data_IF_326482120071
#
_entry.id   IF_326482120071
#
_cell.length_a   1.000
_cell.length_b   1.000
_cell.length_c   1.000
_cell.angle_alpha   90.00
_cell.angle_beta   90.00
_cell.angle_gamma   90.00
#
_symmetry.space_group_name_H-M   'P 1'
#
loop_
_entity.id
_entity.type
_entity.pdbx_description
1 polymer ?
#
# COMPACT_ATOMS: atom_id res chain seq x y z
N UNK A 1 13.78 -12.16 -7.99
CA UNK A 1 13.96 -11.94 -6.69
C UNK A 1 15.40 -11.67 -6.87
N UNK A 2 16.38 -11.01 -5.92
CA UNK A 2 17.37 -10.32 -6.42
C UNK A 2 18.06 -9.58 -6.22
N UNK A 3 17.21 -8.19 -5.66
CA UNK A 3 17.51 -6.71 -5.58
C UNK A 3 18.56 -6.93 -4.21
N UNK A 4 19.73 -5.85 -4.55
CA UNK A 4 20.73 -5.81 -3.27
C UNK A 4 20.13 -5.27 -2.08
N UNK A 5 19.19 -4.41 -2.72
CA UNK A 5 18.42 -3.22 -2.17
C UNK A 5 16.94 -3.13 -2.55
N UNK A 6 15.86 -3.84 -1.41
CA UNK A 6 14.60 -3.76 -1.67
C UNK A 6 13.95 -4.94 -1.51
N UNK A 7 14.76 -6.00 -1.24
CA UNK A 7 14.28 -7.22 -0.88
C UNK A 7 13.83 -7.74 0.12
N UNK A 8 13.77 -7.22 1.06
CA UNK A 8 12.89 -7.46 2.45
C UNK A 8 12.19 -5.81 3.17
N UNK A 9 11.43 -6.52 4.15
CA UNK A 9 10.44 -5.01 4.29
C UNK A 9 11.22 -3.94 4.79
N UNK A 10 11.24 -2.22 4.45
CA UNK A 10 11.28 -1.42 5.08
C UNK A 10 13.53 -1.24 4.78
N UNK A 11 13.94 -2.41 4.19
CA UNK A 11 15.80 -2.26 3.51
C UNK A 11 16.05 -1.01 2.40
N UNK A 12 14.60 -1.10 1.92
CA UNK A 12 14.96 -0.14 0.60
C UNK A 12 14.37 1.78 1.80
N UNK A 13 13.50 1.78 2.45
CA UNK A 13 13.79 2.80 2.60
C UNK A 13 14.72 4.16 2.70
N UNK A 14 16.25 3.47 3.58
CA UNK A 14 16.86 4.86 3.48
C UNK A 14 17.82 4.87 1.87
N UNK A 15 17.52 3.98 1.30
CA UNK A 15 18.23 4.73 -0.15
C UNK A 15 16.65 5.38 -0.89
N UNK A 16 15.46 5.31 -0.56
CA UNK A 16 14.81 6.17 -1.11
C UNK A 16 14.78 7.55 -1.04
N UNK A 17 14.95 7.32 0.78
CA UNK A 17 15.27 8.86 1.51
C UNK A 17 16.03 9.63 0.85
N UNK A 18 17.37 8.71 0.57
CA UNK A 18 18.69 9.71 -0.15
C UNK A 18 17.95 10.17 -1.63
N UNK A 19 17.50 9.35 -2.54
CA UNK A 19 16.78 9.17 -4.06
C UNK A 19 16.37 10.91 -3.72
N UNK A 20 15.23 11.37 -2.83
CA UNK A 20 14.16 11.89 -2.62
C UNK A 20 14.77 12.84 -2.17
N UNK A 21 15.67 12.97 -1.35
CA UNK A 21 16.57 14.70 -1.31
C UNK A 21 17.26 15.39 -2.34
N UNK A 22 17.35 14.04 -3.30
CA UNK A 22 18.17 14.88 -4.35
C UNK A 22 17.07 14.93 -5.87
N UNK A 23 15.78 15.03 -5.79
CA UNK A 23 14.54 15.31 -6.78
C UNK A 23 13.57 16.02 -6.35
N UNK A 24 13.08 16.51 -6.65
CA UNK A 24 11.76 17.53 -6.48
C UNK A 24 10.34 16.86 -6.37
N UNK A 25 10.49 15.43 -6.73
CA UNK A 25 9.23 14.63 -6.34
C UNK A 25 9.72 12.81 -6.64
N UNK A 26 9.13 12.36 -6.27
CA UNK A 26 10.19 10.75 -6.26
C UNK A 26 8.54 9.83 -6.27
N UNK A 27 8.55 9.21 -7.16
CA UNK A 27 7.24 7.88 -7.10
C UNK A 27 7.80 7.04 -6.47
N UNK A 28 7.09 6.42 -5.69
CA UNK A 28 7.32 4.90 -4.67
C UNK A 28 6.10 3.58 -4.81
N UNK A 29 6.96 2.72 -4.68
CA UNK A 29 5.59 1.24 -4.60
C UNK A 29 5.82 1.39 -3.16
N UNK A 30 4.75 1.33 -2.55
CA UNK A 30 3.92 1.50 -0.79
C UNK A 30 5.20 0.38 -0.11
N UNK A 31 5.82 -0.48 -0.60
CA UNK A 31 6.50 -1.62 0.34
C UNK A 31 8.29 -1.61 0.52
N UNK A 32 8.19 -0.74 -0.42
CA UNK A 32 9.50 0.41 -0.33
C UNK A 32 10.01 1.00 0.76
N UNK A 33 8.81 2.12 1.11
CA UNK A 33 8.84 2.93 2.35
C UNK A 33 7.65 2.14 3.95
N UNK A 34 6.98 0.91 3.30
CA UNK A 34 5.99 0.63 4.27
C UNK A 34 6.63 -0.82 5.20
N UNK A 35 7.17 -0.72 6.00
CA UNK A 35 7.62 -2.18 6.85
C UNK A 35 6.34 -2.18 7.99
N UNK A 36 5.38 -3.26 7.79
CA UNK A 36 4.55 -3.34 9.20
C UNK A 36 3.88 -2.09 9.54
N UNK A 37 4.58 -1.82 10.72
CA UNK A 37 3.58 -0.51 11.36
C UNK A 37 4.20 1.01 10.95
N UNK A 38 5.27 0.96 10.33
CA UNK A 38 6.27 2.00 10.37
C UNK A 38 5.64 2.42 8.48
N UNK A 39 5.91 3.35 7.86
CA UNK A 39 5.66 4.40 6.81
C UNK A 39 6.78 5.64 7.59
N UNK A 40 7.69 5.45 6.36
CA UNK A 40 9.11 5.95 6.71
C UNK A 40 8.90 7.31 5.08
N UNK A 41 8.01 7.75 4.20
CA UNK A 41 7.72 8.12 3.53
C UNK A 41 8.01 9.86 3.70
N UNK A 42 9.01 10.81 3.32
CA UNK A 42 9.16 11.92 2.69
C UNK A 42 8.11 12.63 2.16
N UNK A 43 7.60 13.75 2.77
CA UNK A 43 7.04 14.85 1.76
C UNK A 43 6.76 14.80 0.07
N UNK A 44 7.86 14.68 -0.29
CA UNK A 44 8.26 14.47 -1.67
C UNK A 44 7.86 13.23 -1.99
N UNK A 45 7.55 12.12 -1.53
CA UNK A 45 7.45 10.74 -1.84
C UNK A 45 5.84 10.69 -2.61
N UNK A 46 5.63 10.42 -3.61
CA UNK A 46 3.90 9.89 -4.28
C UNK A 46 4.29 8.41 -4.92
N UNK A 47 2.84 7.87 -4.07
CA UNK A 47 2.57 6.77 -3.74
C UNK A 47 2.02 6.24 -5.69
N UNK A 48 2.61 5.26 -6.29
CA UNK A 48 2.34 4.45 -7.63
C UNK A 48 1.88 3.27 -7.33
N UNK A 49 0.88 2.54 -7.90
CA UNK A 49 0.52 1.32 -8.00
C UNK A 49 1.67 0.80 -9.64
N UNK A 50 2.04 -0.11 -8.87
CA UNK A 50 2.65 -0.91 -9.99
C UNK A 50 2.86 -1.21 -11.55
N UNK A 51 1.34 -1.72 -11.65
CA UNK A 51 1.01 -1.94 -12.63
C UNK A 51 0.09 -0.49 -13.48
N UNK A 52 -0.23 0.46 -13.08
CA UNK A 52 -0.10 1.86 -13.53
C UNK A 52 0.93 2.67 -13.56
N UNK A 53 2.50 2.51 -12.86
CA UNK A 53 3.45 2.73 -13.45
C UNK A 53 4.21 2.32 -14.47
N UNK A 54 3.84 0.95 -14.90
CA UNK A 54 4.48 0.12 -15.92
C UNK A 54 3.73 1.09 -17.33
N UNK A 55 1.96 0.83 -16.99
CA UNK A 55 0.90 1.91 -18.14
C UNK A 55 1.77 3.54 -18.54
N UNK A 56 2.21 4.14 -17.62
CA UNK A 56 2.17 5.50 -17.23
C UNK A 56 4.27 5.26 -18.33
N UNK A 57 4.93 4.26 -18.04
CA UNK A 57 6.17 4.12 -18.65
C UNK A 57 5.96 3.76 -20.13
N UNK A 58 5.02 3.22 -20.39
CA UNK A 58 4.48 2.80 -22.10
C UNK A 58 3.44 3.89 -22.72
N UNK A 59 3.35 4.86 -22.59
CA UNK A 59 2.65 5.87 -22.59
C UNK A 59 1.67 5.69 -22.55
N UNK A 60 0.75 4.92 -21.84
CA UNK A 60 -0.92 4.53 -22.41
C UNK A 60 -1.80 5.51 -21.44
N UNK A 61 -0.94 6.03 -20.31
CA UNK A 61 -2.01 7.10 -19.23
C UNK A 61 -0.75 8.11 -18.75
N UNK A 62 -1.48 9.24 -18.19
CA UNK A 62 -0.70 10.08 -17.60
C UNK A 62 -0.74 10.08 -16.41
N UNK A 63 0.22 10.36 -15.06
CA UNK A 63 0.12 10.46 -13.95
C UNK A 63 -0.08 11.96 -13.47
N UNK A 64 -1.30 12.38 -12.71
CA UNK A 64 -1.77 13.93 -11.86
C UNK A 64 -1.22 13.50 -10.41
N UNK A 65 -1.11 14.61 -9.77
CA UNK A 65 -0.42 14.60 -8.37
C UNK A 65 -2.17 15.16 -7.72
N UNK A 66 -2.19 14.28 -6.92
CA UNK A 66 -3.57 14.87 -6.53
C UNK A 66 -3.47 14.95 -4.90
N UNK A 67 -4.20 15.82 -3.86
CA UNK A 67 -3.81 16.00 -2.59
C UNK A 67 -4.19 14.39 -1.74
N UNK A 68 -5.49 13.96 -2.26
CA UNK A 68 -6.16 12.53 -1.45
C UNK A 68 -6.59 11.86 -2.80
N UNK A 69 -6.59 10.86 -2.29
CA UNK A 69 -7.07 9.21 -2.97
C UNK A 69 -8.57 9.16 -2.48
N UNK A 70 -9.18 8.57 -3.26
CA UNK A 70 -10.58 8.28 -2.62
C UNK A 70 -10.64 6.52 -2.79
N UNK A 71 -10.83 6.09 -1.14
CA UNK A 71 -10.25 5.21 -1.17
C UNK A 71 -11.97 4.61 -0.51
N UNK A 72 -11.88 2.86 -1.58
CA UNK A 72 -13.47 2.12 -0.92
C UNK A 72 -13.03 1.17 -0.29
N UNK A 73 -13.51 1.13 1.18
CA UNK A 73 -13.32 0.06 2.20
C UNK A 73 -14.46 -1.29 1.93
N UNK A 74 -14.13 -2.31 1.65
CA UNK A 74 -15.43 -3.29 1.19
C UNK A 74 -15.25 -4.03 2.65
N UNK A 75 -16.19 -4.74 3.03
CA UNK A 75 -16.45 -5.16 4.47
C UNK A 75 -17.39 -6.20 4.37
N UNK A 76 -17.30 -6.91 4.89
CA UNK A 76 -18.47 -8.41 5.24
C UNK A 76 -18.90 -7.79 6.06
N UNK A 77 -20.32 -8.32 5.22
CA UNK A 77 -22.12 -7.92 6.47
C UNK A 77 -21.93 -8.75 7.57
N UNK A 78 -22.32 -8.49 8.31
CA UNK A 78 -22.63 -7.12 9.16
C UNK A 78 -21.39 -5.86 9.13
N UNK A 79 -21.52 -4.70 8.67
CA UNK A 79 -20.84 -3.50 9.13
C UNK A 79 -20.69 -3.56 10.29
N UNK A 80 -19.47 -3.47 11.34
CA UNK A 80 -19.17 -3.80 12.84
C UNK A 80 -18.87 -2.00 13.13
N UNK A 81 -19.38 -1.91 14.22
CA UNK A 81 -19.00 -0.66 15.25
C UNK A 81 -17.32 -0.35 14.83
N UNK A 82 -16.32 -1.06 14.81
CA UNK A 82 -14.96 -0.69 15.53
C UNK A 82 -14.69 -0.52 14.07
N UNK A 83 -15.40 -1.22 12.81
CA UNK A 83 -15.15 -0.55 11.37
C UNK A 83 -15.28 0.83 10.52
N UNK A 84 -16.71 1.59 11.32
CA UNK A 84 -16.79 2.42 11.54
C UNK A 84 -16.18 3.19 12.37
N UNK A 85 -15.94 2.99 13.37
CA UNK A 85 -14.99 4.15 13.95
C UNK A 85 -13.62 4.33 13.94
N UNK A 86 -12.73 3.15 12.74
CA UNK A 86 -11.93 3.22 12.39
C UNK A 86 -11.53 4.55 11.31
N UNK A 87 -12.79 4.05 10.25
CA UNK A 87 -12.78 4.49 9.21
C UNK A 87 -13.21 6.24 9.45
N UNK A 88 -14.07 6.43 10.75
CA UNK A 88 -14.07 8.21 11.11
C UNK A 88 -13.05 8.27 11.53
N UNK A 89 -12.60 7.65 12.60
CA UNK A 89 -10.66 8.14 13.32
C UNK A 89 -10.04 8.90 11.90
N UNK A 90 -9.63 7.72 10.84
CA UNK A 90 -9.25 8.00 9.84
C UNK A 90 -9.32 9.64 8.79
N UNK A 91 -10.68 9.80 8.86
CA UNK A 91 -11.46 10.88 7.97
C UNK A 91 -11.28 11.78 8.90
N UNK A 92 -11.29 12.09 10.48
CA UNK A 92 -10.47 13.17 11.21
C UNK A 92 -9.48 13.51 11.27
N UNK A 93 -8.90 12.52 11.71
CA UNK A 93 -7.09 12.87 11.88
C UNK A 93 -6.01 12.88 11.32
N UNK A 94 -6.25 12.15 9.21
CA UNK A 94 -5.57 12.24 8.82
C UNK A 94 -6.13 12.70 7.08
N UNK A 95 -7.90 13.30 7.15
CA UNK A 95 -8.37 14.13 5.95
C UNK A 95 -8.66 12.94 4.83
N UNK A 96 -8.72 11.92 5.17
CA UNK A 96 -8.74 10.33 4.55
C UNK A 96 -9.64 10.09 3.62
N UNK A 97 -10.36 10.26 2.49
CA UNK A 97 -11.79 9.90 1.75
C UNK A 97 -11.88 8.37 1.77
N UNK A 98 -12.47 8.04 2.47
CA UNK A 98 -12.74 6.64 2.57
C UNK A 98 -14.34 6.89 2.33
N UNK A 99 -15.00 5.47 1.34
CA UNK A 99 -16.05 4.90 1.16
C UNK A 99 -16.66 3.74 2.00
N UNK A 100 -17.58 3.14 2.75
CA UNK A 100 -17.74 1.99 3.43
C UNK A 100 -18.47 1.17 2.25
N UNK A 101 -18.08 0.02 1.63
CA UNK A 101 -18.88 -0.95 1.12
C UNK A 101 -19.24 -1.92 1.70
N UNK A 102 -20.63 -2.25 1.85
CA UNK A 102 -20.67 -3.82 2.45
C UNK A 102 -20.96 -4.42 1.87
N UNK A 103 -20.24 -5.66 1.46
CA UNK A 103 -20.27 -6.91 0.79
C UNK A 103 -21.37 -7.80 0.85
N UNK A 104 -22.05 -7.75 -0.46
CA UNK A 104 -22.90 -8.50 -0.37
C UNK A 104 -22.29 -10.61 -0.29
N UNK A 105 -21.70 -11.11 -0.60
CA UNK A 105 -21.01 -11.84 -0.88
C UNK A 105 -19.64 -11.89 0.22
N UNK A 106 -19.70 -12.65 1.43
CA UNK A 106 -18.75 -12.48 2.21
C UNK A 106 -17.38 -12.84 1.73
N UNK A 107 -16.24 -12.60 1.88
CA UNK A 107 -15.29 -12.67 1.41
C UNK A 107 -14.61 -13.57 2.75
N UNK A 108 -14.12 -15.38 2.37
CA UNK A 108 -13.50 -15.84 3.40
C UNK A 108 -11.85 -16.06 3.09
N UNK A 109 -11.18 -15.40 4.13
CA UNK A 109 -9.28 -15.11 3.59
C UNK A 109 -9.27 -16.99 4.50
N UNK A 110 -8.83 -17.48 3.08
CA UNK A 110 -8.26 -18.89 3.57
C UNK A 110 -7.07 -19.22 3.61
N UNK A 111 -5.87 -19.44 4.55
CA UNK A 111 -4.79 -19.37 4.86
C UNK A 111 -4.67 -20.52 4.91
N UNK A 112 -3.89 -21.57 3.64
CA UNK A 112 -3.41 -22.92 3.16
C UNK A 112 -2.12 -22.82 4.23
N UNK A 113 -1.74 -23.29 5.16
CA UNK A 113 -0.62 -23.82 5.87
C UNK A 113 0.21 -24.78 4.99
N UNK A 114 1.35 -24.71 4.10
CA UNK A 114 1.95 -26.13 3.44
C UNK A 114 2.87 -26.15 4.38
N UNK A 115 2.78 -27.30 4.94
CA UNK A 115 3.40 -28.10 6.00
C UNK A 115 4.41 -28.52 5.45
N UNK A 116 5.58 -28.09 5.50
CA UNK A 116 6.71 -28.52 5.08
C UNK A 116 7.27 -30.04 4.97
N UNK A 117 7.10 -30.91 4.24
CA UNK A 117 7.53 -32.35 3.74
C UNK A 117 8.63 -32.42 4.23
N UNK A 118 9.24 -32.26 5.13
CA UNK A 118 10.70 -32.89 5.29
C UNK A 118 10.63 -34.51 4.78
N UNK A 119 11.31 -34.20 3.48
CA UNK A 119 12.00 -35.52 2.78
C UNK A 119 12.80 -36.07 3.84
N UNK A 120 12.88 -37.17 4.43
CA UNK A 120 14.09 -38.09 4.67
C UNK A 120 14.91 -38.72 4.14
N UNK A 121 16.17 -37.87 4.15
CA UNK A 121 17.16 -38.62 3.71
C UNK A 121 17.42 -39.85 4.09
#
# INVERSE_FOLDING_TARGET
MGAEIGGHAGDATPAAKLIASLCDTLFVHPNVVNASDINEMTENMLYVEGSTLDRFLEGQIGLEEVYSNKILLAVNSPVRPEIVNAVSGARATIGADIEIVELETSFLMVSLLMKSLRLPF
#
